data_IF_287926433859
#
_entry.id   IF_287926433859
#
_cell.length_a   1.000
_cell.length_b   1.000
_cell.length_c   1.000
_cell.angle_alpha   90.00
_cell.angle_beta   90.00
_cell.angle_gamma   90.00
#
_symmetry.space_group_name_H-M   'P 1'
#
loop_
_entity.id
_entity.type
_entity.pdbx_description
1 polymer ?
#
# COMPACT_ATOMS: atom_id res chain seq x y z
N UNK A 1 18.51 -1.26 -16.57
CA UNK A 1 18.52 -3.03 -17.24
C UNK A 1 16.55 -2.75 -16.83
N UNK A 2 15.52 -3.25 -16.95
CA UNK A 2 14.58 -3.63 -16.58
C UNK A 2 14.33 -4.57 -15.54
N UNK A 3 13.45 -4.28 -14.34
CA UNK A 3 13.50 -5.09 -13.70
C UNK A 3 11.89 -5.41 -13.69
N UNK A 4 11.52 -7.13 -13.44
CA UNK A 4 10.26 -7.23 -13.85
C UNK A 4 9.86 -8.05 -12.29
N UNK A 5 8.72 -7.98 -11.83
CA UNK A 5 7.98 -8.05 -10.71
C UNK A 5 6.80 -7.63 -10.45
N UNK A 6 6.01 -8.18 -9.14
CA UNK A 6 4.80 -8.43 -9.35
C UNK A 6 4.13 -8.11 -7.24
N UNK A 7 2.80 -7.63 -8.04
CA UNK A 7 2.44 -7.47 -6.04
C UNK A 7 2.01 -8.56 -5.54
N UNK A 8 2.27 -8.49 -4.04
CA UNK A 8 2.41 -9.75 -3.33
C UNK A 8 1.11 -10.02 -2.58
N UNK A 9 0.49 -9.26 -3.20
CA UNK A 9 -1.41 -9.80 -2.39
C UNK A 9 -1.69 -11.00 -3.23
N UNK A 10 -1.15 -11.55 -4.44
CA UNK A 10 -1.57 -12.96 -4.69
C UNK A 10 -1.32 -13.89 -4.05
N UNK A 11 -0.19 -13.71 -3.57
CA UNK A 11 0.45 -14.86 -2.43
C UNK A 11 0.60 -14.62 -1.38
N UNK A 12 -1.27 -14.60 -0.53
CA UNK A 12 -1.42 -14.03 0.57
C UNK A 12 -0.75 -15.25 1.81
N UNK A 13 -0.70 -15.86 1.71
CA UNK A 13 -0.04 -16.91 2.66
C UNK A 13 1.39 -17.01 3.20
N UNK A 14 2.27 -16.57 2.07
CA UNK A 14 3.56 -16.66 2.29
C UNK A 14 3.76 -15.22 3.51
N UNK A 15 4.65 -16.07 4.56
CA UNK A 15 5.39 -15.12 5.24
C UNK A 15 6.53 -14.54 4.40
N UNK A 16 7.25 -13.51 4.40
CA UNK A 16 8.32 -12.74 4.51
C UNK A 16 9.22 -13.26 3.47
N UNK A 17 10.11 -14.20 4.48
CA UNK A 17 10.95 -15.22 3.69
C UNK A 17 10.89 -15.73 2.94
N UNK A 18 9.55 -16.46 2.67
CA UNK A 18 8.96 -17.25 1.33
C UNK A 18 8.32 -16.25 0.23
N UNK A 19 8.24 -15.05 0.45
CA UNK A 19 7.67 -14.24 -0.87
C UNK A 19 9.32 -13.70 -1.56
N UNK A 20 10.00 -13.77 -0.31
CA UNK A 20 11.64 -13.26 -1.13
C UNK A 20 12.39 -14.06 -1.79
N UNK A 21 12.55 -15.54 -1.50
CA UNK A 21 12.68 -16.57 -1.96
C UNK A 21 11.97 -17.12 -2.61
N UNK A 22 10.89 -16.84 -2.90
CA UNK A 22 9.68 -17.18 -4.43
C UNK A 22 10.09 -16.58 -4.88
N UNK A 23 9.91 -14.98 -5.28
CA UNK A 23 10.54 -13.88 -6.12
C UNK A 23 11.70 -14.37 -6.77
N UNK A 24 12.96 -14.72 -5.75
CA UNK A 24 14.31 -15.38 -6.43
C UNK A 24 13.88 -16.03 -7.36
N UNK A 25 12.83 -17.82 -6.75
CA UNK A 25 13.07 -18.64 -7.31
C UNK A 25 12.34 -18.88 -8.88
N UNK A 26 11.41 -17.45 -9.04
CA UNK A 26 10.78 -17.17 -10.57
C UNK A 26 11.20 -16.64 -10.95
N UNK A 27 12.88 -16.32 -10.90
CA UNK A 27 13.65 -15.23 -11.82
C UNK A 27 13.20 -13.64 -11.70
N UNK A 28 12.27 -12.91 -10.74
CA UNK A 28 11.83 -11.60 -10.42
C UNK A 28 12.85 -11.01 -9.75
N UNK A 29 13.38 -9.96 -10.15
CA UNK A 29 14.09 -8.73 -9.40
C UNK A 29 13.52 -8.22 -7.94
N UNK A 30 12.32 -7.79 -8.15
CA UNK A 30 11.58 -7.11 -7.44
C UNK A 30 9.94 -7.32 -7.06
N UNK A 31 9.46 -7.12 -6.03
CA UNK A 31 8.14 -7.31 -5.58
C UNK A 31 7.47 -6.10 -5.38
N UNK A 32 6.37 -5.75 -5.09
CA UNK A 32 5.44 -4.62 -4.18
C UNK A 32 4.81 -5.32 -3.30
N UNK A 33 5.49 -4.81 -2.11
CA UNK A 33 5.28 -5.62 -0.62
C UNK A 33 3.28 -5.13 -0.39
N UNK A 34 2.44 -5.73 -0.67
CA UNK A 34 0.84 -5.79 0.33
C UNK A 34 1.23 -5.27 1.88
N UNK A 35 0.96 -4.23 2.29
CA UNK A 35 1.21 -4.32 3.83
C UNK A 35 -0.16 -3.29 4.59
N UNK A 36 -1.17 -4.16 4.52
CA UNK A 36 -2.72 -4.16 5.11
C UNK A 36 -2.18 -3.92 6.62
N UNK A 37 -3.58 -3.83 7.42
CA UNK A 37 -3.55 -3.84 8.53
C UNK A 37 -3.46 -5.39 9.00
N UNK A 38 -3.26 -5.83 10.18
CA UNK A 38 -3.29 -6.98 10.26
C UNK A 38 -4.21 -7.09 10.50
N UNK A 39 -5.05 -8.69 10.12
CA UNK A 39 -6.41 -8.60 10.37
C UNK A 39 -7.49 -9.20 9.31
N UNK A 40 -8.06 -9.68 9.38
CA UNK A 40 -9.19 -10.36 8.07
C UNK A 40 -9.88 -8.83 6.87
N UNK A 41 -9.59 -9.78 5.98
CA UNK A 41 -10.16 -8.63 5.30
C UNK A 41 -11.57 -8.77 4.75
N UNK A 42 -12.63 -8.22 4.45
CA UNK A 42 -13.24 -8.52 3.61
C UNK A 42 -13.76 -8.63 2.21
N UNK A 43 -12.51 -8.19 1.80
CA UNK A 43 -12.55 -8.30 0.11
C UNK A 43 -11.18 -9.40 -0.09
N UNK A 44 -11.69 -9.81 -1.36
CA UNK A 44 -9.71 -10.61 -2.31
C UNK A 44 -8.98 -9.41 -2.22
N UNK A 45 -7.40 -9.71 -1.54
CA UNK A 45 -6.50 -8.95 -1.60
C UNK A 45 -6.30 -8.24 -0.41
N UNK A 46 -7.07 -7.65 -0.07
CA UNK A 46 -7.24 -6.74 1.32
C UNK A 46 -6.70 -7.53 2.18
N UNK A 47 -6.36 -6.52 3.24
CA UNK A 47 -5.27 -7.77 4.42
C UNK A 47 -4.38 -8.38 4.56
N UNK A 48 -4.02 -8.30 3.21
CA UNK A 48 -2.76 -8.63 2.90
C UNK A 48 -1.30 -8.60 3.65
N UNK A 49 -0.32 -8.83 4.40
CA UNK A 49 0.30 -8.32 4.98
C UNK A 49 1.65 -9.49 4.99
N UNK A 50 2.92 -9.51 4.38
CA UNK A 50 3.96 -10.44 4.72
C UNK A 50 5.16 -9.92 5.92
N UNK A 51 4.48 -8.92 6.89
CA UNK A 51 5.69 -8.14 7.54
C UNK A 51 4.57 -7.22 8.65
N UNK A 52 5.02 -7.45 9.92
CA UNK A 52 3.86 -6.85 10.56
C UNK A 52 4.88 -5.07 10.75
N UNK A 53 4.40 -4.12 9.97
CA UNK A 53 4.27 -2.63 9.29
C UNK A 53 4.71 -1.95 10.27
N UNK A 54 3.69 -1.91 11.10
CA UNK A 54 3.71 -1.36 12.28
C UNK A 54 4.36 -1.45 13.94
N UNK A 55 5.05 -1.92 13.98
CA UNK A 55 6.00 -2.86 14.69
C UNK A 55 6.99 -2.52 14.43
N UNK A 56 7.59 -2.73 13.05
CA UNK A 56 9.28 -2.78 12.82
C UNK A 56 9.96 -2.10 13.09
N UNK A 57 10.95 -2.21 13.43
CA UNK A 57 11.90 -1.57 14.06
C UNK A 57 13.03 -1.46 13.19
N UNK A 58 14.49 -0.96 13.33
CA UNK A 58 15.67 -0.66 12.44
C UNK A 58 16.19 -1.93 12.65
N UNK A 59 16.48 -2.36 13.75
CA UNK A 59 17.07 -4.13 13.78
C UNK A 59 16.38 -5.30 12.44
N UNK A 60 14.86 -4.82 12.78
CA UNK A 60 14.07 -5.80 12.17
C UNK A 60 14.26 -4.80 10.02
N UNK A 61 14.22 -4.31 10.01
CA UNK A 61 14.38 -3.68 8.62
C UNK A 61 15.67 -4.04 8.48
N UNK A 62 17.18 -3.70 8.97
CA UNK A 62 18.14 -4.17 8.66
C UNK A 62 18.56 -5.48 8.48
N UNK A 63 17.86 -6.43 9.14
CA UNK A 63 17.78 -8.14 9.01
C UNK A 63 16.79 -8.20 7.79
N UNK A 64 15.91 -7.66 7.43
CA UNK A 64 14.91 -7.90 6.13
C UNK A 64 16.02 -7.23 5.03
N UNK A 65 16.12 -6.25 5.00
CA UNK A 65 17.31 -5.92 3.93
C UNK A 65 18.31 -6.63 3.30
N UNK A 66 19.07 -7.23 4.42
CA UNK A 66 20.17 -7.97 4.20
C UNK A 66 19.55 -9.02 4.10
N UNK A 67 18.62 -9.84 4.24
CA UNK A 67 18.51 -11.11 3.63
C UNK A 67 17.58 -10.92 2.29
N UNK A 68 16.73 -9.73 1.70
CA UNK A 68 16.37 -9.20 0.56
C UNK A 68 17.90 -9.69 -0.52
N UNK A 69 18.75 -8.59 0.25
CA UNK A 69 20.54 -8.14 -0.68
C UNK A 69 20.87 -9.85 -1.19
N UNK A 70 20.59 -10.66 0.29
CA UNK A 70 21.35 -11.78 -0.16
C UNK A 70 20.54 -12.72 -1.41
N UNK A 71 19.27 -12.34 -1.52
CA UNK A 71 18.33 -13.12 -2.41
C UNK A 71 18.62 -11.84 -4.00
N UNK A 72 19.32 -11.44 -3.99
CA UNK A 72 18.93 -10.24 -5.06
C UNK A 72 17.88 -10.07 -5.25
N UNK A 73 16.68 -9.78 -4.41
CA UNK A 73 15.70 -9.39 -4.72
C UNK A 73 15.32 -7.50 -3.81
N UNK A 74 14.25 -6.55 -4.13
CA UNK A 74 14.13 -5.61 -3.60
C UNK A 74 12.91 -5.45 -3.41
N UNK A 75 12.64 -4.41 -2.55
CA UNK A 75 10.73 -4.23 -2.50
C UNK A 75 10.73 -2.66 -3.26
N UNK A 76 9.71 -2.72 -4.64
CA UNK A 76 9.43 -1.46 -4.94
C UNK A 76 8.62 -0.53 -4.61
N UNK A 77 7.97 -1.13 -4.03
CA UNK A 77 7.00 0.04 -3.43
C UNK A 77 6.56 -1.02 -1.67
N UNK A 78 5.58 -0.05 -0.91
CA UNK A 78 4.86 -0.85 0.36
C UNK A 78 3.52 -0.34 -0.56
N UNK A 79 2.75 -1.66 -0.35
CA UNK A 79 0.80 -1.41 -0.99
C UNK A 79 0.20 -1.40 -0.07
N UNK A 80 -1.03 -0.58 -0.21
CA UNK A 80 -1.94 -0.07 0.40
C UNK A 80 -2.97 0.27 -0.41
N UNK A 81 -4.03 0.05 -0.37
CA UNK A 81 -5.02 0.11 -1.69
C UNK A 81 -6.31 0.36 -0.66
N UNK A 82 -6.22 1.16 0.75
CA UNK A 82 -7.62 1.46 1.45
C UNK A 82 -8.81 2.80 0.55
N UNK A 83 -9.58 2.88 0.71
CA UNK A 83 -10.43 4.47 0.50
C UNK A 83 -10.04 5.49 1.58
N UNK A 84 -9.36 6.44 1.57
CA UNK A 84 -8.69 7.16 2.53
C UNK A 84 -9.70 8.45 2.85
N UNK A 85 -10.81 8.35 1.52
CA UNK A 85 -11.93 9.06 1.43
C UNK A 85 -13.42 8.48 1.78
N UNK A 86 -13.41 7.58 2.47
CA UNK A 86 -14.56 6.69 2.91
C UNK A 86 -15.90 7.59 3.25
N UNK A 87 -16.71 7.57 3.39
CA UNK A 87 -17.74 8.36 3.71
C UNK A 87 -18.21 7.64 5.52
N UNK A 88 -17.41 6.68 5.19
CA UNK A 88 -17.66 5.94 6.89
C UNK A 88 -16.25 6.50 7.58
N UNK A 89 -16.85 7.88 8.45
CA UNK A 89 -15.91 8.43 9.29
C UNK A 89 -14.48 6.84 9.68
N UNK A 90 -14.92 6.33 10.38
CA UNK A 90 -14.39 5.65 10.92
C UNK A 90 -13.13 4.50 10.01
N UNK A 91 -13.73 4.32 8.96
CA UNK A 91 -12.89 3.58 7.96
C UNK A 91 -12.25 4.52 7.31
N UNK A 92 -12.64 5.89 6.95
CA UNK A 92 -11.14 6.59 6.88
C UNK A 92 -10.26 6.94 7.54
N UNK A 93 -10.66 7.07 8.59
CA UNK A 93 -9.45 7.70 9.73
C UNK A 93 -8.77 6.32 10.28
N UNK A 94 -9.27 5.23 10.21
CA UNK A 94 -7.93 4.12 10.35
C UNK A 94 -6.86 4.14 8.99
N UNK A 95 -7.72 3.94 7.41
CA UNK A 95 -7.07 4.49 6.56
C UNK A 95 -6.22 5.44 6.32
N UNK A 96 -6.32 6.32 6.84
CA UNK A 96 -5.57 7.69 6.66
C UNK A 96 -4.17 7.13 8.11
N UNK A 97 -4.17 6.78 8.96
CA UNK A 97 -3.78 6.19 10.17
C UNK A 97 -2.98 5.04 9.58
N UNK A 98 -3.36 4.66 8.82
CA UNK A 98 -2.11 3.18 8.70
C UNK A 98 -1.22 3.65 7.30
N UNK A 99 -1.71 4.75 6.50
CA UNK A 99 -0.75 5.48 5.58
C UNK A 99 0.15 6.33 6.33
N UNK A 100 0.16 7.09 7.43
CA UNK A 100 1.17 7.76 7.97
C UNK A 100 1.87 6.54 8.84
N UNK A 101 1.37 5.45 9.01
CA UNK A 101 2.56 4.04 9.82
C UNK A 101 3.29 3.98 8.78
N UNK A 102 2.76 3.79 7.40
CA UNK A 102 3.74 3.43 6.13
C UNK A 102 4.66 4.20 5.78
N UNK A 103 4.27 6.10 5.94
CA UNK A 103 4.97 6.55 5.50
C UNK A 103 6.20 6.66 6.63
N UNK A 104 5.87 6.32 8.07
CA UNK A 104 6.85 6.48 8.71
C UNK A 104 7.40 5.27 8.52
N UNK A 105 7.20 4.22 8.35
CA UNK A 105 8.44 2.86 8.32
C UNK A 105 9.09 2.56 6.71
N UNK A 106 8.86 3.38 5.69
CA UNK A 106 9.42 3.28 4.52
C UNK A 106 10.53 3.41 4.63
N UNK A 107 11.11 4.53 5.46
CA UNK A 107 12.20 4.85 5.20
C UNK A 107 13.70 3.66 6.10
N UNK A 108 13.13 3.46 6.78
CA UNK A 108 13.58 2.00 7.57
C UNK A 108 14.27 1.05 6.54
N UNK A 109 13.30 0.78 5.43
CA UNK A 109 13.63 -0.47 4.44
C UNK A 109 14.16 0.47 3.28
N UNK A 110 14.63 1.69 3.59
CA UNK A 110 15.00 2.51 1.99
C UNK A 110 14.02 2.29 1.50
N UNK A 111 13.06 2.36 1.34
CA UNK A 111 11.84 2.23 -0.09
C UNK A 111 11.55 3.85 0.06
N UNK A 112 11.27 4.64 -1.18
CA UNK A 112 10.96 5.66 -1.12
C UNK A 112 9.58 5.54 -1.81
N UNK A 113 8.99 4.61 -1.91
CA UNK A 113 7.44 4.33 -2.61
C UNK A 113 6.58 3.89 -1.85
N UNK A 114 5.49 4.51 -1.70
CA UNK A 114 3.99 4.14 -1.12
C UNK A 114 2.81 4.05 -2.64
N UNK A 115 2.39 2.77 -2.92
CA UNK A 115 1.15 2.98 -4.01
C UNK A 115 -0.02 2.48 -3.04
N UNK A 116 -0.93 3.63 -3.96
CA UNK A 116 -2.26 3.44 -2.86
C UNK A 116 -3.22 4.14 -3.65
N UNK A 117 -4.68 4.28 -3.47
CA UNK A 117 -5.72 4.94 -3.92
C UNK A 117 -6.21 6.37 -3.79
N UNK A 118 -6.47 7.34 -4.59
CA UNK A 118 -7.13 8.59 -3.82
C UNK A 118 -7.85 8.29 -2.89
N UNK A 119 -8.98 7.47 -3.13
CA UNK A 119 -9.94 7.29 -2.58
C UNK A 119 -11.55 8.38 -3.12
N UNK A 120 -12.31 7.98 -2.84
CA UNK A 120 -13.82 8.54 -3.16
C UNK A 120 -14.88 8.18 -2.21
N UNK A 121 -15.65 9.15 -1.93
CA UNK A 121 -16.83 9.44 -1.41
C UNK A 121 -17.75 8.99 -2.60
N UNK A 122 -18.31 8.17 -2.56
CA UNK A 122 -19.50 6.87 -3.72
C UNK A 122 -20.52 7.83 -3.44
N UNK A 123 -20.83 8.27 -2.95
CA UNK A 123 -22.29 9.05 -3.15
C UNK A 123 -22.62 10.33 -3.20
N UNK A 124 -21.52 11.04 -3.04
CA UNK A 124 -21.28 12.61 -2.94
C UNK A 124 -20.91 13.21 -4.49
N UNK A 125 -20.90 14.01 -4.74
CA UNK A 125 -20.51 15.02 -6.04
C UNK A 125 -19.21 15.37 -6.29
N UNK A 126 -19.15 15.44 -7.14
CA UNK A 126 -17.36 16.24 -7.63
C UNK A 126 -16.99 17.32 -6.68
N UNK A 127 -17.91 18.07 -6.42
CA UNK A 127 -17.32 19.14 -5.15
C UNK A 127 -17.30 18.90 -3.79
N UNK A 128 -18.17 18.11 -3.02
CA UNK A 128 -17.90 17.44 -2.11
C UNK A 128 -16.38 16.78 -1.76
N UNK A 129 -16.49 15.30 -2.67
CA UNK A 129 -15.69 14.87 -3.14
C UNK A 129 -13.74 15.99 -2.80
N UNK A 130 -14.12 16.81 -3.57
CA UNK A 130 -12.97 17.57 -3.79
C UNK A 130 -12.68 18.39 -2.16
N UNK A 131 -13.62 18.55 -1.78
CA UNK A 131 -13.45 18.89 -0.09
C UNK A 131 -12.57 17.82 0.57
N UNK A 132 -13.37 16.64 0.34
CA UNK A 132 -13.12 15.45 1.15
C UNK A 132 -11.45 15.29 0.73
N UNK A 133 -11.03 15.66 -0.86
CA UNK A 133 -9.67 15.31 -1.14
C UNK A 133 -8.95 16.32 -0.68
N UNK A 134 -9.33 17.86 -0.43
CA UNK A 134 -8.53 19.01 0.53
C UNK A 134 -8.89 18.62 2.10
N UNK A 135 -8.92 18.04 2.06
CA UNK A 135 -9.16 17.77 3.86
C UNK A 135 -8.20 16.54 4.95
N UNK A 136 -7.90 16.04 3.33
CA UNK A 136 -7.02 14.47 3.87
C UNK A 136 -5.89 14.57 3.18
N UNK A 137 -5.48 14.80 1.96
CA UNK A 137 -4.60 14.52 1.21
C UNK A 137 -3.51 15.43 1.51
N UNK A 138 -3.56 16.81 1.55
CA UNK A 138 -2.42 17.43 2.04
C UNK A 138 -1.52 17.66 3.30
N UNK A 139 -2.08 16.84 4.40
CA UNK A 139 -1.48 16.50 5.40
C UNK A 139 -0.45 15.09 4.98
N UNK A 140 -1.11 14.08 4.80
CA UNK A 140 -0.49 13.41 3.67
C UNK A 140 1.26 13.10 2.90
N UNK A 141 0.43 13.90 1.88
CA UNK A 141 1.70 14.77 1.07
C UNK A 141 2.47 15.35 1.90
N UNK A 142 2.54 16.16 2.97
CA UNK A 142 3.39 16.75 3.45
C UNK A 142 4.03 16.21 4.14
N UNK A 143 3.60 14.80 5.00
CA UNK A 143 4.01 13.61 5.91
C UNK A 143 5.24 13.11 5.09
N UNK A 144 4.59 12.88 3.73
CA UNK A 144 5.49 12.01 3.18
C UNK A 144 6.89 12.61 2.32
N UNK A 145 6.57 13.57 2.37
CA UNK A 145 7.81 14.96 1.84
C UNK A 145 9.05 14.84 2.97
N UNK A 146 8.34 15.12 3.79
CA UNK A 146 9.21 15.24 5.40
C UNK A 146 10.23 14.03 5.74
N UNK A 147 9.73 12.88 5.26
CA UNK A 147 10.22 11.60 5.58
C UNK A 147 10.91 11.27 3.93
N UNK A 148 10.81 11.89 2.78
CA UNK A 148 11.21 11.37 1.63
C UNK A 148 10.69 10.64 0.93
N UNK A 149 9.31 10.37 1.26
CA UNK A 149 8.33 9.05 0.70
C UNK A 149 7.51 10.20 -0.65
N UNK A 150 7.91 8.85 -1.37
CA UNK A 150 6.22 9.13 -2.56
C UNK A 150 5.40 8.96 -2.59
N UNK A 151 3.91 9.15 -2.54
CA UNK A 151 2.79 8.64 -2.34
C UNK A 151 2.59 8.48 -4.14
N UNK A 152 2.62 7.21 -4.61
CA UNK A 152 2.28 6.89 -5.88
C UNK A 152 0.68 6.35 -6.12
N UNK A 153 -0.18 6.88 -6.60
CA UNK A 153 -1.72 7.15 -6.83
C UNK A 153 -1.66 6.05 -8.57
N UNK A 154 -2.03 5.29 -7.63
CA UNK A 154 -2.85 3.85 -8.73
C UNK A 154 -4.13 4.54 -9.36
N UNK A 155 -4.63 4.30 -11.03
CA UNK A 155 -5.55 4.99 -11.64
C UNK A 155 -6.34 3.94 -11.90
N UNK A 156 -6.47 2.35 -11.14
CA UNK A 156 -7.22 1.75 -11.38
C UNK A 156 -8.97 1.88 -11.33
N UNK A 157 -9.47 1.77 -13.01
CA UNK A 157 -10.63 1.81 -13.01
C UNK A 157 -11.97 0.86 -12.35
N UNK A 158 -11.43 0.30 -11.22
CA UNK A 158 -12.28 -0.42 -10.52
C UNK A 158 -13.25 -1.18 -10.59
N UNK A 159 -13.22 -1.96 -12.06
CA UNK A 159 -14.49 -2.64 -12.50
C UNK A 159 -14.49 -4.40 -11.85
N UNK A 160 -14.27 -3.79 -10.54
CA UNK A 160 -14.75 -5.35 -9.63
C UNK A 160 -16.18 -5.62 -9.47
N UNK A 161 -16.33 -6.92 -9.18
CA UNK A 161 -17.98 -7.15 -8.92
C UNK A 161 -18.21 -6.53 -7.81
N UNK A 162 -19.71 -6.56 -7.51
CA UNK A 162 -20.39 -5.85 -6.77
C UNK A 162 -19.86 -6.76 -5.15
N UNK A 163 -19.24 -7.68 -5.18
CA UNK A 163 -18.57 -8.15 -3.83
C UNK A 163 -17.28 -7.75 -3.33
N UNK A 164 -16.46 -6.95 -4.13
CA UNK A 164 -15.12 -6.96 -4.22
C UNK A 164 -14.91 -5.97 -3.96
N UNK A 165 -15.43 -5.08 -4.74
CA UNK A 165 -15.00 -3.33 -4.49
C UNK A 165 -16.77 -2.67 -5.24
N UNK A 166 -17.36 -1.91 -4.65
CA UNK A 166 -18.05 -0.89 -5.32
C UNK A 166 -17.70 -0.03 -6.40
N UNK A 167 -17.35 -0.56 -7.51
CA UNK A 167 -16.40 -0.18 -8.52
C UNK A 167 -16.53 1.39 -9.03
N UNK A 168 -15.60 2.17 -9.38
CA UNK A 168 -14.87 2.94 -9.94
C UNK A 168 -15.25 4.26 -9.42
N UNK A 169 -14.52 3.85 -7.69
CA UNK A 169 -14.94 4.52 -6.79
C UNK A 169 -13.23 5.51 -6.41
N UNK A 170 -12.40 5.71 -7.57
CA UNK A 170 -11.31 6.32 -7.00
C UNK A 170 -11.05 7.55 -7.96
N UNK A 171 -11.13 8.63 -7.62
CA UNK A 171 -10.70 9.71 -8.14
C UNK A 171 -10.26 9.87 -9.20
N UNK A 172 -8.80 8.96 -9.03
CA UNK A 172 -7.85 9.13 -10.58
C UNK A 172 -8.58 7.84 -11.06
N UNK A 173 -9.60 7.76 -11.56
CA UNK A 173 -10.46 6.58 -12.50
C UNK A 173 -11.39 7.00 -13.41
N UNK A 174 -11.65 8.48 -13.31
CA UNK A 174 -12.90 9.16 -13.68
C UNK A 174 -12.80 9.19 -15.48
#
# INVERSE_FOLDING_TARGET
>A
MMHLGFVSAIVPEFSFEELIRFTQAQGFTTVEAACWPAGKAERRYAGVSHFDVENLDQAQADDMRDFMSECGVHLSALAYYPNPLDENLQTRDAAVAHLHKLIDKAPLLRIPYITTFIGKMQHADAEENWKAFMSVWPELIRHAEDKGVALCIENCPMYFTKDEWPGGKNLASS
#
